data_IF_338489910545
#
_entry.id   IF_338489910545
#
_cell.length_a   1.000
_cell.length_b   1.000
_cell.length_c   1.000
_cell.angle_alpha   90.00
_cell.angle_beta   90.00
_cell.angle_gamma   90.00
#
_symmetry.space_group_name_H-M   'P 1'
#
loop_
_entity.id
_entity.type
_entity.pdbx_description
1 polymer ?
#
# COMPACT_ATOMS: atom_id res chain seq x y z
N UNK A 1 -14.43 -12.89 -11.95
CA UNK A 1 -12.65 -12.11 -11.95
C UNK A 1 -12.81 -11.10 -12.88
N UNK A 2 -12.26 -9.73 -12.09
CA UNK A 2 -11.80 -8.46 -12.60
C UNK A 2 -10.41 -8.68 -13.15
N UNK A 3 -10.81 -8.29 -14.61
CA UNK A 3 -9.76 -7.58 -14.98
C UNK A 3 -8.18 -6.49 -14.75
N UNK A 4 -6.75 -7.43 -14.68
CA UNK A 4 -5.66 -6.36 -13.96
C UNK A 4 -5.57 -5.29 -14.58
N UNK A 5 -6.57 -4.83 -15.85
CA UNK A 5 -6.55 -3.80 -16.57
C UNK A 5 -6.94 -2.07 -15.58
N UNK A 6 -8.79 -2.86 -15.44
CA UNK A 6 -9.71 -2.32 -14.79
C UNK A 6 -8.84 -2.07 -13.00
N UNK A 7 -8.67 -2.89 -12.54
CA UNK A 7 -8.03 -3.15 -11.37
C UNK A 7 -6.90 -1.74 -11.22
N UNK A 8 -6.11 -1.58 -12.08
CA UNK A 8 -5.08 -0.41 -12.35
C UNK A 8 -5.46 0.85 -12.30
N UNK A 9 -6.62 0.76 -13.10
CA UNK A 9 -7.29 1.84 -13.48
C UNK A 9 -8.12 2.48 -12.02
N UNK A 10 -8.47 1.87 -11.10
CA UNK A 10 -9.34 2.07 -10.15
C UNK A 10 -8.13 2.38 -8.92
N UNK A 11 -7.07 1.34 -9.38
CA UNK A 11 -5.66 2.34 -7.94
C UNK A 11 -5.59 3.35 -8.71
N UNK A 12 -4.91 3.63 -9.53
CA UNK A 12 -4.54 4.76 -10.07
C UNK A 12 -5.33 6.31 -9.78
N UNK A 13 -6.67 5.85 -9.82
CA UNK A 13 -7.75 7.05 -10.02
C UNK A 13 -7.42 7.28 -8.02
N UNK A 14 -8.08 6.30 -7.55
CA UNK A 14 -7.83 6.23 -6.38
C UNK A 14 -6.56 6.92 -5.47
N UNK A 15 -5.47 6.34 -5.92
CA UNK A 15 -3.88 7.50 -5.50
C UNK A 15 -4.03 8.83 -5.70
N UNK A 16 -4.62 9.45 -7.07
CA UNK A 16 -4.78 10.94 -7.32
C UNK A 16 -5.61 11.36 -6.85
N UNK A 17 -6.93 10.64 -6.55
CA UNK A 17 -7.96 10.94 -5.59
C UNK A 17 -7.77 11.64 -3.97
N UNK A 18 -6.83 10.51 -3.11
CA UNK A 18 -6.20 10.78 -2.18
C UNK A 18 -4.63 10.04 -2.22
N UNK A 19 -3.79 10.69 -2.23
CA UNK A 19 -2.66 10.53 -2.63
C UNK A 19 -2.18 9.77 -0.82
N UNK A 20 -1.20 8.21 -0.42
CA UNK A 20 -0.99 7.90 0.57
C UNK A 20 0.02 8.93 1.11
N UNK A 21 0.20 9.47 2.17
CA UNK A 21 1.38 10.59 2.95
C UNK A 21 2.04 10.02 3.11
N UNK A 22 3.17 10.55 3.22
CA UNK A 22 4.66 10.06 3.03
C UNK A 22 4.75 10.06 4.78
N UNK A 23 5.73 8.48 4.89
CA UNK A 23 6.12 7.93 5.81
C UNK A 23 7.25 7.55 6.16
N UNK A 24 8.26 7.74 6.87
CA UNK A 24 9.40 7.05 7.12
C UNK A 24 10.82 7.88 6.09
N UNK A 25 10.57 8.71 5.45
CA UNK A 25 10.82 9.90 4.38
C UNK A 25 10.88 9.08 3.22
N UNK A 26 10.27 8.12 2.96
CA UNK A 26 9.77 7.31 1.52
C UNK A 26 8.02 7.62 0.86
N UNK A 27 7.97 7.93 -0.68
CA UNK A 27 6.58 7.80 -0.99
C UNK A 27 6.11 6.36 -1.14
N UNK A 28 5.27 6.43 -0.37
CA UNK A 28 3.92 4.79 -1.01
C UNK A 28 3.99 4.65 -2.36
N UNK A 29 4.37 3.86 -3.07
CA UNK A 29 4.35 3.48 -4.42
C UNK A 29 3.38 2.08 -4.61
N UNK A 30 2.10 2.21 -5.64
CA UNK A 30 1.92 1.12 -6.04
C UNK A 30 2.09 0.69 -7.31
N UNK A 31 2.35 -0.45 -7.96
CA UNK A 31 3.22 -0.41 -8.91
C UNK A 31 1.52 -1.20 -9.60
N UNK A 32 0.87 -2.08 -9.32
CA UNK A 32 -0.24 -2.57 -10.45
C UNK A 32 -1.38 -3.62 -9.27
N UNK A 33 -1.79 -3.80 -9.14
CA UNK A 33 -3.22 -4.63 -9.15
C UNK A 33 -3.54 -5.72 -9.41
N UNK A 34 -3.85 -7.19 -8.80
CA UNK A 34 -4.48 -8.26 -9.67
C UNK A 34 -5.25 -9.17 -8.62
N UNK A 35 -6.41 -9.66 -9.30
CA UNK A 35 -7.03 -10.54 -8.64
C UNK A 35 -6.83 -11.95 -8.75
N UNK A 36 -6.23 -12.23 -7.20
CA UNK A 36 -5.85 -13.79 -7.02
C UNK A 36 -6.73 -14.78 -7.19
N UNK A 37 -7.36 -14.35 -6.49
CA UNK A 37 -8.88 -15.41 -5.76
C UNK A 37 -10.33 -14.90 -6.46
N UNK A 38 -10.83 -15.44 -6.36
CA UNK A 38 -12.50 -15.26 -6.18
C UNK A 38 -13.42 -15.15 -5.29
N UNK A 39 -13.20 -16.57 -4.45
CA UNK A 39 -14.09 -16.12 -3.42
C UNK A 39 -13.94 -17.01 -2.13
N UNK A 40 -13.35 -15.74 -1.46
CA UNK A 40 -13.63 -14.09 -1.39
C UNK A 40 -12.60 -13.98 -2.70
N UNK A 41 -13.24 -12.66 -3.10
CA UNK A 41 -12.47 -11.72 -3.83
C UNK A 41 -11.30 -11.27 -3.25
N UNK A 42 -10.12 -11.99 -3.76
CA UNK A 42 -8.72 -11.12 -3.01
C UNK A 42 -8.02 -10.61 -3.77
N UNK A 43 -7.72 -9.56 -3.98
CA UNK A 43 -6.83 -8.08 -4.75
C UNK A 43 -5.24 -8.11 -4.16
N UNK A 44 -4.60 -8.26 -4.81
CA UNK A 44 -3.11 -8.03 -4.17
C UNK A 44 -2.42 -7.29 -4.88
N UNK A 45 -2.12 -5.90 -4.00
CA UNK A 45 -1.21 -4.70 -4.78
C UNK A 45 -0.14 -4.73 -4.39
N UNK A 46 0.61 -4.87 -5.72
CA UNK A 46 2.12 -5.23 -5.56
C UNK A 46 2.43 -3.74 -5.00
N UNK A 47 3.48 -3.08 -4.30
CA UNK A 47 3.91 -1.50 -3.58
C UNK A 47 5.38 -1.97 -3.52
N UNK A 48 6.26 -0.88 -3.22
CA UNK A 48 7.37 -1.04 -2.84
C UNK A 48 7.52 -1.23 -0.72
N UNK A 49 6.92 -0.70 -0.37
CA UNK A 49 6.55 -1.49 0.89
C UNK A 49 5.35 -1.34 1.95
N UNK A 50 4.46 -2.26 1.71
CA UNK A 50 3.25 -2.33 2.50
C UNK A 50 3.35 -1.49 3.96
N UNK A 51 4.04 -1.89 4.60
CA UNK A 51 4.14 -0.74 6.35
C UNK A 51 3.99 0.62 5.60
N UNK A 52 4.44 1.33 4.56
CA UNK A 52 4.32 3.02 4.26
C UNK A 52 2.98 3.26 4.12
N UNK A 53 1.98 2.25 3.91
CA UNK A 53 0.33 2.24 4.02
C UNK A 53 -0.42 2.36 5.56
N UNK A 54 -1.13 3.08 5.82
CA UNK A 54 -1.76 3.12 7.10
C UNK A 54 -2.84 2.60 6.93
N UNK A 55 -3.09 1.75 8.18
CA UNK A 55 -4.93 1.00 7.93
C UNK A 55 -5.26 2.10 7.81
N UNK A 56 -5.98 3.25 7.97
CA UNK A 56 -6.86 4.00 7.48
C UNK A 56 -6.68 4.33 6.07
N UNK A 57 -5.72 4.12 5.25
CA UNK A 57 -5.43 4.40 4.15
C UNK A 57 -5.94 3.21 2.85
N UNK A 58 -5.74 2.04 3.41
CA UNK A 58 -5.72 0.59 3.20
C UNK A 58 -7.42 0.54 3.30
N UNK A 59 -8.17 1.04 4.52
CA UNK A 59 -9.90 1.21 4.51
C UNK A 59 -10.09 1.84 3.20
N UNK A 60 -9.32 3.52 3.05
CA UNK A 60 -9.97 3.87 2.37
C UNK A 60 -10.43 3.03 0.67
N UNK A 61 -8.65 2.54 0.41
CA UNK A 61 -8.86 1.92 -0.94
C UNK A 61 -10.16 0.38 -0.76
N UNK A 62 -10.06 0.25 0.59
CA UNK A 62 -11.49 -1.21 0.56
C UNK A 62 -12.82 -0.30 0.36
N UNK A 63 -13.19 0.92 0.53
CA UNK A 63 -13.90 1.76 0.21
C UNK A 63 -14.15 1.85 -1.15
N UNK A 64 -13.01 2.14 -1.74
CA UNK A 64 -13.03 2.33 -3.53
C UNK A 64 -13.70 1.17 -4.45
N UNK A 65 -13.60 0.36 -3.87
CA UNK A 65 -13.08 -0.90 -4.30
C UNK A 65 -14.90 -1.72 -4.17
N UNK A 66 -15.37 -1.19 -3.06
CA UNK A 66 -16.18 -1.74 -2.93
C UNK A 66 -17.48 -0.72 -3.57
N UNK A 67 -17.00 0.30 -3.97
CA UNK A 67 -17.92 1.19 -4.46
C UNK A 67 -17.92 1.12 -6.01
N UNK A 68 -16.58 0.71 -6.68
CA UNK A 68 -16.12 0.38 -8.08
C UNK A 68 -16.25 -1.00 -8.94
N UNK A 69 -16.62 -1.97 -8.04
CA UNK A 69 -16.16 -3.43 -8.18
C UNK A 69 -17.66 -4.25 -7.63
N UNK A 70 -18.39 -4.90 -8.39
CA UNK A 70 -19.45 -5.48 -8.51
C UNK A 70 -19.86 -6.77 -7.13
N UNK A 71 -19.25 -6.12 -5.97
CA UNK A 71 -18.80 -7.44 -5.22
C UNK A 71 -19.78 -6.32 -3.92
N UNK A 72 -20.81 -5.99 -3.93
CA UNK A 72 -21.83 -5.55 -2.70
C UNK A 72 -21.67 -6.89 -1.27
N UNK A 73 -22.19 -8.14 -2.01
CA UNK A 73 -22.76 -9.00 -1.45
C UNK A 73 -21.35 -10.12 -0.27
N UNK A 74 -20.43 -9.67 -0.68
CA UNK A 74 -19.15 -10.64 -0.16
C UNK A 74 -17.92 -9.85 0.12
N UNK A 75 -16.97 -10.16 1.19
CA UNK A 75 -16.39 -9.25 1.77
C UNK A 75 -14.62 -9.23 0.54
N UNK A 76 -14.86 -8.20 0.54
CA UNK A 76 -13.41 -7.62 -0.49
C UNK A 76 -11.71 -8.25 0.20
N UNK A 77 -11.01 -9.32 0.04
CA UNK A 77 -9.54 -9.10 0.49
C UNK A 77 -8.40 -8.07 -0.06
N UNK A 78 -7.72 -7.05 0.54
CA UNK A 78 -6.83 -6.43 -0.07
C UNK A 78 -5.21 -7.11 0.78
N UNK A 79 -4.62 -7.39 -0.01
CA UNK A 79 -2.84 -7.98 0.49
C UNK A 79 -2.02 -7.34 -0.38
N UNK A 80 -1.67 -6.21 0.47
CA UNK A 80 -0.08 -5.49 -0.14
C UNK A 80 1.18 -6.18 0.36
N UNK A 81 1.93 -6.62 -0.79
CA UNK A 81 3.30 -7.33 -1.24
C UNK A 81 4.16 -6.39 -1.92
N UNK A 82 5.54 -6.29 -1.15
CA UNK A 82 6.46 -5.45 -1.58
C UNK A 82 6.99 -6.77 -2.97
N UNK A 83 7.68 -5.58 -3.98
CA UNK A 83 8.59 -6.26 -4.99
C UNK A 83 9.63 -7.33 -4.72
N UNK A 84 10.09 -7.55 -5.18
CA UNK A 84 11.08 -8.75 -4.90
C UNK A 84 12.37 -7.57 -4.83
N UNK A 85 12.99 -7.42 -4.00
CA UNK A 85 14.15 -6.30 -3.94
C UNK A 85 13.76 -5.25 -2.71
N UNK A 86 12.81 -4.68 -3.30
CA UNK A 86 12.02 -3.75 -2.18
C UNK A 86 11.83 -4.67 -1.04
N UNK A 87 12.25 -5.29 -0.21
CA UNK A 87 11.90 -6.17 1.25
C UNK A 87 13.25 -5.57 1.72
N UNK A 88 14.38 -6.19 1.30
CA UNK A 88 15.42 -5.83 1.90
C UNK A 88 16.27 -4.51 2.46
N UNK A 89 15.77 -3.49 1.77
CA UNK A 89 15.83 -1.86 2.60
C UNK A 89 14.64 -1.09 3.05
N UNK A 90 13.96 -2.44 4.12
CA UNK A 90 12.98 -2.24 4.96
C UNK A 90 14.24 -1.23 5.79
N UNK A 91 13.63 -0.73 7.23
CA UNK A 91 14.16 0.86 7.74
C UNK A 91 15.29 0.54 8.40
N UNK A 92 16.28 0.34 7.75
CA UNK A 92 17.70 0.78 8.62
C UNK A 92 17.94 2.18 8.62
N UNK A 93 17.07 2.61 9.17
CA UNK A 93 16.96 3.84 9.91
C UNK A 93 17.87 4.13 11.24
N UNK A 94 19.08 3.92 11.16
CA UNK A 94 19.73 4.58 12.10
C UNK A 94 18.98 4.92 13.29
N UNK A 95 19.08 4.00 14.40
CA UNK A 95 19.10 4.60 15.52
C UNK A 95 20.13 5.63 15.76
N UNK A 96 20.32 6.97 15.62
CA UNK A 96 21.79 7.29 15.69
C UNK A 96 21.68 7.24 17.68
N UNK A 97 22.78 6.17 18.09
CA UNK A 97 23.20 6.45 19.44
C UNK A 97 23.77 8.10 19.56
N UNK A 98 22.68 8.37 20.53
CA UNK A 98 22.47 10.28 20.79
C UNK A 98 24.21 10.57 20.47
N UNK A 99 23.67 11.56 19.46
CA UNK A 99 24.30 12.57 19.27
C UNK A 99 24.23 13.84 20.04
N UNK A 100 25.12 13.18 21.50
CA UNK A 100 25.11 14.62 22.73
C UNK A 100 26.12 14.25 23.37
N UNK A 101 27.35 14.01 21.76
CA UNK A 101 28.49 14.60 22.91
C UNK A 101 29.70 15.69 21.86
N UNK A 102 29.40 16.94 22.52
CA UNK A 102 29.96 17.35 22.67
C UNK A 102 30.43 18.67 23.86
N UNK A 103 31.27 18.34 24.75
CA UNK A 103 31.63 18.61 25.79
C UNK A 103 31.40 20.66 25.61
N UNK A 104 31.15 21.06 26.58
CA UNK A 104 31.13 22.48 27.09
C UNK A 104 31.30 22.60 28.39
N UNK A 105 32.27 23.16 29.30
CA UNK A 105 32.87 23.98 30.63
C UNK A 105 31.89 22.84 32.03
#
# INVERSE_FOLDING_TARGET
RISTGRLNRIVRAAVVANPPPFRKNRRPKIFYATQVDTFPPTIVLKCNHPQLFSPSWKRYLLGVFREELPFREVPIKILMRARQGDEETGPALHERPGADMVESD
#
